data_IF_246566135277
#
_entry.id   IF_246566135277
#
_cell.length_a   1.000
_cell.length_b   1.000
_cell.length_c   1.000
_cell.angle_alpha   90.00
_cell.angle_beta   90.00
_cell.angle_gamma   90.00
#
_symmetry.space_group_name_H-M   'P 1'
#
loop_
_entity.id
_entity.type
_entity.pdbx_description
1 polymer ?
#
# COMPACT_ATOMS: atom_id res chain seq x y z
N UNK A 1 -21.22 1.71 0.23
CA UNK A 1 -19.56 0.75 -0.20
C UNK A 1 -18.97 2.03 -0.58
N UNK A 2 -17.87 2.71 0.02
CA UNK A 2 -16.97 3.36 -0.41
C UNK A 2 -16.68 3.50 -1.88
N UNK A 3 -16.14 3.56 -2.71
CA UNK A 3 -15.51 3.29 -4.30
C UNK A 3 -13.50 3.53 -4.25
N UNK A 4 -12.93 2.59 -4.46
CA UNK A 4 -11.75 2.49 -4.66
C UNK A 4 -11.37 3.63 -6.04
N UNK A 5 -10.04 4.56 -5.20
CA UNK A 5 -9.96 5.65 -5.76
C UNK A 5 -8.26 5.25 -6.30
N UNK A 6 -7.80 5.45 -7.76
CA UNK A 6 -6.69 4.99 -8.22
C UNK A 6 -5.14 6.10 -7.39
N UNK A 7 -4.94 5.65 -7.08
CA UNK A 7 -3.68 6.62 -5.99
C UNK A 7 -3.20 7.70 -6.76
N UNK A 8 -3.35 7.63 -7.89
CA UNK A 8 -2.93 9.28 -8.87
C UNK A 8 -3.85 10.24 -8.87
N UNK A 9 -4.75 9.73 -8.35
CA UNK A 9 -5.95 10.72 -8.37
C UNK A 9 -6.73 11.08 -6.61
N UNK A 10 -6.14 10.69 -6.02
CA UNK A 10 -6.95 10.17 -4.71
C UNK A 10 -6.58 11.54 -4.07
N UNK A 11 -7.06 12.42 -3.12
CA UNK A 11 -7.11 13.00 -2.27
C UNK A 11 -7.00 12.46 -1.08
N UNK A 12 -6.98 12.94 0.27
CA UNK A 12 -6.62 12.62 1.47
C UNK A 12 -8.66 12.64 1.88
N UNK A 13 -8.72 11.44 2.62
CA UNK A 13 -10.10 10.87 2.13
C UNK A 13 -10.63 10.02 1.19
N UNK A 14 -10.06 10.03 0.60
CA UNK A 14 -10.50 8.87 -0.54
C UNK A 14 -10.16 7.67 -0.44
N UNK A 15 -10.78 6.60 -0.77
CA UNK A 15 -10.34 4.98 -0.98
C UNK A 15 -9.90 4.38 -1.31
N UNK A 16 -8.47 3.99 -1.05
CA UNK A 16 -7.32 3.31 -1.79
C UNK A 16 -7.79 2.11 -1.76
N UNK A 17 -8.17 1.29 -0.93
CA UNK A 17 -8.62 -0.25 -1.17
C UNK A 17 -9.89 -0.48 -0.26
N UNK A 18 -10.99 -1.39 -0.82
CA UNK A 18 -12.40 -1.49 -0.12
C UNK A 18 -11.87 -3.41 -0.90
N UNK A 19 -12.00 -3.63 0.61
CA UNK A 19 -11.85 -5.50 0.57
C UNK A 19 -12.46 -5.85 2.24
N UNK A 20 -13.42 -7.02 1.99
CA UNK A 20 -13.61 -8.16 2.62
C UNK A 20 -14.31 -7.04 3.97
N UNK A 21 -15.08 -5.86 3.88
CA UNK A 21 -15.12 -4.65 5.06
C UNK A 21 -14.48 -4.28 5.50
N UNK A 22 -13.11 -4.32 5.16
CA UNK A 22 -11.77 -3.28 5.61
C UNK A 22 -11.96 -2.42 4.52
N UNK A 23 -11.62 -0.87 5.05
CA UNK A 23 -11.66 0.18 4.16
C UNK A 23 -10.25 0.96 4.52
N UNK A 24 -8.90 1.51 3.43
CA UNK A 24 -7.80 1.90 3.64
C UNK A 24 -8.15 2.97 3.08
N UNK A 25 -8.66 4.09 3.47
CA UNK A 25 -8.28 5.96 3.40
C UNK A 25 -6.77 6.15 3.24
N UNK A 26 -6.75 7.13 2.09
CA UNK A 26 -5.71 7.69 2.03
C UNK A 26 -5.60 9.15 3.06
N UNK A 27 -4.65 9.47 4.17
CA UNK A 27 -5.00 10.36 5.20
C UNK A 27 -3.69 11.37 4.57
N UNK A 28 -2.22 10.88 4.23
CA UNK A 28 -1.51 11.59 3.74
C UNK A 28 -0.65 11.26 2.52
N UNK A 29 -0.70 12.41 1.26
CA UNK A 29 -0.36 11.90 0.39
C UNK A 29 1.20 11.21 0.58
N UNK A 30 1.76 10.59 -0.39
CA UNK A 30 3.51 9.92 -0.57
C UNK A 30 4.27 10.91 -0.75
N UNK A 31 5.44 11.01 -0.37
CA UNK A 31 6.21 11.81 -1.25
C UNK A 31 7.06 11.09 -1.96
N UNK A 32 7.28 11.58 -2.78
CA UNK A 32 8.00 10.55 -4.27
C UNK A 32 9.49 10.83 -4.51
N UNK A 33 9.97 9.48 -4.15
CA UNK A 33 11.71 9.44 -3.74
C UNK A 33 12.14 8.48 -5.37
N UNK A 34 13.64 8.26 -5.35
CA UNK A 34 14.19 8.14 -6.19
C UNK A 34 15.10 6.63 -6.29
N UNK A 35 15.10 5.70 -7.00
CA UNK A 35 13.79 5.72 -8.00
C UNK A 35 12.53 5.29 -7.62
N UNK A 36 11.82 5.43 -8.62
CA UNK A 36 10.12 5.07 -8.11
C UNK A 36 9.88 4.51 -6.83
N UNK A 37 10.00 5.69 -5.43
CA UNK A 37 9.46 5.14 -4.17
C UNK A 37 8.39 5.99 -3.76
N UNK A 38 7.73 5.36 -2.79
CA UNK A 38 6.36 5.98 -2.37
C UNK A 38 6.72 6.17 -0.97
N UNK A 39 7.42 7.26 -0.54
CA UNK A 39 7.54 7.42 1.34
C UNK A 39 6.49 8.13 1.86
N UNK A 40 6.66 8.02 3.17
CA UNK A 40 6.27 8.99 4.16
C UNK A 40 4.29 9.08 3.97
N UNK A 41 3.93 7.54 3.38
CA UNK A 41 2.43 7.94 2.87
C UNK A 41 1.46 7.10 4.24
N UNK A 42 0.60 8.51 4.44
CA UNK A 42 -0.57 7.71 5.44
C UNK A 42 -1.53 7.19 5.12
N UNK A 43 -2.37 6.14 5.49
CA UNK A 43 -3.52 5.43 5.46
C UNK A 43 -4.06 5.38 6.87
N UNK A 44 -5.13 5.40 6.89
CA UNK A 44 -6.73 4.95 7.66
C UNK A 44 -6.93 3.64 7.24
N UNK A 45 -6.77 2.62 8.18
CA UNK A 45 -7.72 1.26 8.12
C UNK A 45 -8.10 1.28 8.87
N UNK A 46 -10.07 1.10 8.41
CA UNK A 46 -11.05 0.54 9.05
C UNK A 46 -11.36 -0.92 9.11
N UNK A 47 -11.14 -1.52 10.16
CA UNK A 47 -11.40 -3.00 10.34
C UNK A 47 -13.07 -2.90 11.17
N UNK A 48 -13.68 -4.20 11.04
CA UNK A 48 -14.59 -4.42 12.05
C UNK A 48 -13.99 -4.71 13.34
N UNK A 49 -13.22 -5.50 13.15
CA UNK A 49 -12.51 -6.51 14.14
C UNK A 49 -11.46 -5.90 15.49
N UNK A 50 -10.67 -4.46 14.43
CA UNK A 50 -9.90 -3.98 14.97
C UNK A 50 -9.81 -2.01 15.06
N UNK A 51 -10.78 -1.95 14.50
CA UNK A 51 -11.40 -0.18 14.40
C UNK A 51 -10.93 0.60 13.81
N UNK A 52 -10.40 1.72 13.58
CA UNK A 52 -10.41 2.54 13.04
C UNK A 52 -8.17 3.07 13.48
N UNK A 53 -7.84 2.87 12.47
CA UNK A 53 -6.09 2.50 12.85
C UNK A 53 -4.98 3.30 11.39
N UNK A 54 -4.51 4.44 12.19
CA UNK A 54 -3.65 4.91 11.22
C UNK A 54 -2.41 4.24 11.34
N UNK A 55 -1.85 3.87 9.69
CA UNK A 55 -0.48 3.59 9.82
C UNK A 55 0.62 4.50 8.45
N UNK A 56 1.80 4.39 8.85
CA UNK A 56 2.42 4.67 7.61
C UNK A 56 3.00 3.80 7.15
N UNK A 57 2.75 3.87 5.50
CA UNK A 57 3.50 2.92 4.40
C UNK A 57 4.25 3.58 3.74
N UNK A 58 5.05 2.80 3.35
CA UNK A 58 5.96 3.32 1.86
C UNK A 58 5.88 2.10 0.83
N UNK A 59 6.31 2.43 -0.15
CA UNK A 59 6.40 1.35 -1.17
C UNK A 59 7.64 1.80 -2.25
N UNK A 60 8.05 0.39 -2.60
CA UNK A 60 9.38 0.98 -3.81
C UNK A 60 8.42 -0.14 -5.08
N UNK A 61 8.24 0.36 -6.21
CA UNK A 61 7.52 0.39 -7.01
C UNK A 61 8.59 -0.58 -8.46
N UNK A 62 8.86 -1.73 -8.64
CA UNK A 62 10.46 -2.10 -9.35
C UNK A 62 9.82 -2.40 -10.45
N UNK A 63 10.89 -1.89 -12.14
CA UNK A 63 10.55 -2.32 -12.80
C UNK A 63 11.17 -3.23 -13.62
N UNK A 64 10.78 -4.51 -14.23
CA UNK A 64 11.05 -5.31 -14.84
C UNK A 64 12.33 -5.81 -15.65
N UNK A 65 12.17 -4.26 -16.36
CA UNK A 65 13.08 -4.14 -17.71
C UNK A 65 14.00 -3.37 -17.49
N UNK A 66 14.66 -3.11 -16.23
CA UNK A 66 15.95 -2.12 -15.43
C UNK A 66 17.21 -3.36 -14.53
N UNK A 67 18.28 -3.29 -15.26
CA UNK A 67 19.35 -4.35 -14.92
C UNK A 67 19.62 -3.54 -13.50
N UNK A 68 20.22 -4.75 -12.72
CA UNK A 68 19.93 -4.56 -11.14
C UNK A 68 18.72 -4.18 -10.27
N UNK A 69 17.92 -4.10 -10.81
CA UNK A 69 16.55 -4.06 -9.80
C UNK A 69 15.99 -5.08 -9.50
N UNK A 70 15.53 -4.99 -8.58
CA UNK A 70 14.78 -6.74 -7.59
C UNK A 70 13.79 -6.63 -8.11
N UNK A 71 13.35 -7.96 -8.81
CA UNK A 71 12.54 -8.65 -9.15
C UNK A 71 11.08 -8.73 -8.17
N UNK A 72 10.89 -7.25 -7.53
CA UNK A 72 9.70 -7.43 -6.69
C UNK A 72 8.96 -6.05 -6.61
N UNK A 73 8.07 -6.03 -6.27
CA UNK A 73 7.50 -4.73 -5.47
C UNK A 73 7.58 -4.98 -4.05
N UNK A 74 8.23 -3.81 -3.00
CA UNK A 74 7.85 -4.19 -1.61
C UNK A 74 7.22 -3.05 -0.98
N UNK A 75 6.28 -3.64 -0.43
CA UNK A 75 5.67 -2.94 0.46
C UNK A 75 5.64 -2.70 1.96
N UNK A 76 5.69 -1.59 2.42
CA UNK A 76 6.00 -2.01 4.21
C UNK A 76 5.46 -0.77 4.71
N UNK A 77 5.02 -1.53 6.24
CA UNK A 77 4.29 -0.04 7.16
C UNK A 77 4.59 -0.61 8.67
N UNK A 78 4.31 0.95 9.65
CA UNK A 78 4.02 0.77 10.44
C UNK A 78 3.02 1.13 10.90
N UNK A 79 2.56 0.94 12.42
CA UNK A 79 1.42 1.08 12.89
C UNK A 79 1.54 2.56 13.54
N UNK A 80 0.90 3.69 13.82
CA UNK A 80 1.40 4.75 14.30
C UNK A 80 0.22 4.87 15.99
N UNK A 81 0.72 5.36 16.96
CA UNK A 81 0.84 5.44 17.94
C UNK A 81 -0.70 6.87 17.90
N UNK A 82 -0.93 7.09 18.87
CA UNK A 82 -2.20 8.39 18.54
C UNK A 82 -2.02 9.19 18.54
N UNK A 83 -0.46 10.16 18.55
CA UNK A 83 0.24 10.96 18.56
C UNK A 83 1.34 11.00 17.17
N UNK A 84 1.30 10.51 16.58
CA UNK A 84 2.21 10.13 15.81
C UNK A 84 1.41 10.38 14.31
N UNK A 85 2.58 10.93 13.83
CA UNK A 85 2.53 11.23 12.25
C UNK A 85 3.01 10.93 10.96
N UNK A 86 2.76 10.43 9.83
CA UNK A 86 3.44 9.79 8.60
C UNK A 86 4.70 10.24 8.27
N UNK A 87 5.83 10.41 8.34
CA UNK A 87 7.10 11.08 7.86
C UNK A 87 8.01 11.60 8.69
N UNK A 88 6.98 11.37 10.32
CA UNK A 88 8.02 11.89 11.25
C UNK A 88 8.94 10.84 11.72
N UNK A 89 10.25 10.92 11.92
CA UNK A 89 11.13 9.99 12.21
C UNK A 89 11.21 9.17 13.45
N UNK A 90 10.38 8.00 13.07
CA UNK A 90 9.90 7.18 14.15
C UNK A 90 9.89 6.03 13.60
N UNK A 91 10.34 4.84 13.86
CA UNK A 91 10.01 3.32 14.45
C UNK A 91 10.60 2.66 13.35
N UNK A 92 10.53 1.16 13.80
CA UNK A 92 11.13 0.23 13.06
C UNK A 92 9.53 -0.30 12.24
N UNK A 93 9.68 -0.40 11.06
CA UNK A 93 9.13 -0.87 9.96
C UNK A 93 8.04 -2.29 10.93
N UNK A 94 7.08 -2.50 10.67
CA UNK A 94 6.35 -3.64 11.60
C UNK A 94 6.29 -4.82 10.54
N UNK A 95 5.65 -4.64 9.43
CA UNK A 95 5.82 -5.67 8.51
C UNK A 95 6.07 -5.21 7.52
N UNK A 96 6.23 -6.12 6.14
CA UNK A 96 7.06 -5.76 4.88
C UNK A 96 6.36 -7.28 4.04
N UNK A 97 6.10 -6.91 3.01
CA UNK A 97 5.68 -7.77 1.83
C UNK A 97 6.44 -7.81 0.67
N UNK A 98 7.04 -8.29 0.11
CA UNK A 98 7.48 -8.49 -1.00
C UNK A 98 7.05 -9.09 -1.97
N UNK A 99 6.54 -8.08 -3.37
CA UNK A 99 5.30 -8.88 -4.22
C UNK A 99 6.26 -9.35 -5.81
N UNK A 100 6.84 -10.63 -6.28
CA UNK A 100 7.55 -10.81 -6.89
C UNK A 100 6.74 -10.48 -8.09
N UNK A 101 7.41 -10.43 -9.50
CA UNK A 101 7.07 -10.92 -10.50
C UNK A 101 6.28 -12.10 -10.89
N UNK A 102 6.94 -13.41 -10.73
CA UNK A 102 6.53 -14.43 -10.76
C UNK A 102 5.39 -14.86 -9.84
N UNK A 103 4.62 -14.01 -9.28
CA UNK A 103 3.36 -13.96 -8.14
C UNK A 103 3.68 -14.76 -6.69
N UNK A 104 5.30 -14.93 -6.47
CA UNK A 104 5.09 -15.11 -4.78
C UNK A 104 5.28 -13.89 -4.23
N UNK A 105 4.55 -14.33 -3.17
CA UNK A 105 4.38 -13.35 -1.67
C UNK A 105 5.54 -13.73 -0.60
N UNK A 106 6.32 -12.69 -0.62
CA UNK A 106 7.15 -13.20 1.01
C UNK A 106 7.43 -11.98 1.99
N UNK A 107 6.69 -12.62 3.13
CA UNK A 107 7.11 -12.22 4.33
C UNK A 107 8.18 -11.37 5.02
N UNK A 108 8.95 -10.36 4.92
CA UNK A 108 9.88 -9.77 5.38
C UNK A 108 9.71 -9.40 7.15
N UNK A 109 8.86 -8.83 7.37
CA UNK A 109 8.94 -7.58 8.45
C UNK A 109 8.87 -8.64 10.04
N UNK A 110 8.71 -8.30 11.06
CA UNK A 110 8.54 -8.50 12.21
C UNK A 110 7.62 -9.14 12.18
N UNK A 111 6.09 -8.70 12.06
CA UNK A 111 4.94 -9.43 11.95
C UNK A 111 4.51 -9.68 10.45
N UNK A 112 3.68 -10.46 9.93
CA UNK A 112 3.01 -10.91 8.69
C UNK A 112 1.99 -9.32 8.20
N UNK A 113 2.62 -9.12 6.82
CA UNK A 113 1.45 -7.98 6.42
C UNK A 113 -0.01 -8.38 6.16
N UNK A 114 -0.37 -7.31 6.56
CA UNK A 114 -1.77 -7.30 6.36
C UNK A 114 -2.64 -7.97 4.96
N UNK A 115 -3.75 -8.31 5.32
CA UNK A 115 -4.30 -8.87 4.28
C UNK A 115 -4.76 -7.95 3.20
N UNK A 116 -4.92 -6.75 2.93
CA UNK A 116 -5.09 -5.80 2.06
C UNK A 116 -3.82 -5.24 1.70
N UNK A 117 -2.64 -5.60 2.04
CA UNK A 117 -1.29 -4.95 1.63
C UNK A 117 -1.08 -5.18 0.29
N UNK A 118 -1.08 -5.94 -0.05
CA UNK A 118 -0.97 -6.48 -1.37
C UNK A 118 -1.79 -6.00 -2.35
N UNK A 119 -3.24 -5.64 -2.18
CA UNK A 119 -4.08 -4.79 -3.01
C UNK A 119 -3.74 -3.25 -2.80
N UNK A 120 -3.48 -2.79 -1.92
CA UNK A 120 -2.46 -1.24 -1.84
C UNK A 120 -1.77 -1.33 -2.46
N UNK A 121 -0.40 -2.17 -2.60
CA UNK A 121 0.31 -1.96 -3.22
C UNK A 121 -0.09 -2.35 -4.88
N UNK A 122 -0.54 -3.06 -5.12
CA UNK A 122 -1.26 -3.38 -6.37
C UNK A 122 -1.63 -1.42 -7.28
N UNK A 123 -2.49 -1.07 -6.52
CA UNK A 123 -2.83 0.23 -6.10
C UNK A 123 -1.52 1.50 -6.80
N UNK A 124 -1.02 1.20 -6.06
CA UNK A 124 0.10 2.16 -5.72
C UNK A 124 1.31 2.20 -6.79
N UNK A 125 1.54 0.78 -7.03
CA UNK A 125 3.16 0.80 -8.12
C UNK A 125 2.66 0.20 -9.45
N UNK A 126 1.11 0.24 -9.89
CA UNK A 126 0.47 0.64 -11.00
C UNK A 126 1.24 -0.75 -11.82
N UNK A 127 1.12 -2.07 -11.38
CA UNK A 127 1.47 -2.95 -12.03
C UNK A 127 -0.07 -3.36 -12.75
N UNK A 128 -0.07 -3.54 -14.19
CA UNK A 128 -1.06 -3.30 -14.89
C UNK A 128 -1.63 -2.14 -15.06
N UNK A 129 -1.89 -1.45 -16.02
CA UNK A 129 -3.21 -0.89 -16.19
C UNK A 129 -3.98 -1.51 -15.53
N UNK A 130 -5.13 -1.13 -14.22
CA UNK A 130 -5.59 -2.09 -13.52
C UNK A 130 -6.18 -3.02 -14.04
N UNK A 131 -6.63 -4.68 -14.14
CA UNK A 131 -6.98 -5.41 -14.72
C UNK A 131 -8.46 -5.55 -14.28
N UNK A 132 -9.36 -4.35 -14.87
CA UNK A 132 -10.48 -4.50 -14.60
C UNK A 132 -11.13 -5.02 -16.09
N UNK A 133 -10.92 -6.13 -16.12
CA UNK A 133 -11.52 -7.25 -16.92
C UNK A 133 -12.41 -8.09 -16.45
N UNK A 134 -13.77 -7.08 -15.26
CA UNK A 134 -14.49 -7.43 -14.80
C UNK A 134 -15.80 -6.24 -15.60
N UNK A 135 -16.01 -5.55 -16.17
CA UNK A 135 -16.85 -4.31 -17.06
C UNK A 135 -16.47 -5.08 -18.32
N UNK A 136 -16.17 -6.72 -18.17
CA UNK A 136 -16.72 -7.19 -19.87
C UNK A 136 -17.13 -8.64 -19.52
N UNK A 137 -18.30 -8.43 -19.05
CA UNK A 137 -19.27 -9.26 -19.87
C UNK A 137 -21.13 -8.98 -19.16
N UNK A 138 -21.62 -8.42 -19.66
CA UNK A 138 -22.75 -8.51 -19.88
C UNK A 138 -23.42 -8.65 -18.81
#
# INVERSE_FOLDING_TARGET
MPKEVKYQNAEPGDALVVSEGTTVELSHAFKAGEPNGLYDGGVIVDEPENGRRLIEINAVCSMPDLPNWPEYDNIYGRWLEADEEPGVDGGDTDWQLLMYFDGRLVNQGKQEAPSWAKRLAENLCRKGDFEDESAKNQ
#
